data_IF_551420766489
#
_entry.id   IF_551420766489
#
_cell.length_a   1.000
_cell.length_b   1.000
_cell.length_c   1.000
_cell.angle_alpha   90.00
_cell.angle_beta   90.00
_cell.angle_gamma   90.00
#
_symmetry.space_group_name_H-M   'P 1'
#
loop_
_entity.id
_entity.type
_entity.pdbx_description
1 polymer ?
#
# COMPACT_ATOMS: atom_id res chain seq x y z
N UNK A 1 -3.01 -1.33 19.40
CA UNK A 1 -2.76 -0.14 18.30
C UNK A 1 -4.04 -0.13 17.58
N UNK A 2 -4.37 0.96 17.30
CA UNK A 2 -5.88 1.15 15.88
C UNK A 2 -5.06 1.00 14.38
N UNK A 3 -5.80 0.20 14.05
CA UNK A 3 -5.10 0.24 12.90
C UNK A 3 -5.80 1.07 11.95
N UNK A 4 -4.94 1.88 10.74
CA UNK A 4 -4.89 2.77 10.16
C UNK A 4 -5.70 2.07 8.81
N UNK A 5 -6.71 2.72 8.05
CA UNK A 5 -7.17 1.87 6.27
C UNK A 5 -7.14 3.03 5.71
N UNK A 6 -6.22 2.69 4.68
CA UNK A 6 -5.80 3.39 3.60
C UNK A 6 -5.98 2.85 1.99
N UNK A 7 -6.14 3.75 0.90
CA UNK A 7 -6.16 3.28 -0.42
C UNK A 7 -5.08 4.02 -1.36
N UNK A 8 -5.30 3.78 -2.15
CA UNK A 8 -3.86 4.47 -3.47
C UNK A 8 -4.53 5.63 -3.73
N UNK A 9 -3.49 6.09 -4.57
CA UNK A 9 -3.68 7.21 -4.82
C UNK A 9 -4.26 7.66 -6.31
N UNK A 10 -4.50 5.63 -7.05
CA UNK A 10 -4.92 5.77 -8.06
C UNK A 10 -6.13 5.11 -8.04
N UNK A 11 -7.35 6.13 -7.91
CA UNK A 11 -8.63 5.68 -7.74
C UNK A 11 -9.51 6.43 -9.18
N UNK A 12 -9.24 7.40 -9.94
CA UNK A 12 -9.77 7.88 -10.95
C UNK A 12 -8.54 8.83 -11.83
N UNK A 13 -8.77 8.96 -13.08
CA UNK A 13 -8.23 9.76 -13.94
C UNK A 13 -7.33 11.20 -13.40
N UNK A 14 -6.60 11.51 -12.72
CA UNK A 14 -6.12 12.47 -11.75
C UNK A 14 -5.04 12.65 -11.51
N UNK A 15 -4.45 13.42 -11.16
CA UNK A 15 -3.12 13.65 -9.95
C UNK A 15 -3.13 12.86 -8.38
N UNK A 16 -1.92 12.83 -8.24
CA UNK A 16 -2.00 12.67 -6.89
C UNK A 16 -2.89 13.12 -5.64
N UNK A 17 -2.93 14.72 -5.60
CA UNK A 17 -3.11 15.35 -4.72
C UNK A 17 -4.75 15.45 -4.73
N UNK A 18 -4.75 15.10 -6.45
CA UNK A 18 -6.82 15.19 -6.63
C UNK A 18 -7.33 14.03 -6.12
N UNK A 19 -6.29 12.93 -6.48
CA UNK A 19 -7.17 11.88 -6.00
C UNK A 19 -7.27 11.59 -4.07
N UNK A 20 -6.06 11.88 -3.34
CA UNK A 20 -5.84 12.04 -2.15
C UNK A 20 -7.13 12.87 -1.57
N UNK A 21 -7.59 14.42 -2.45
CA UNK A 21 -8.41 15.01 -1.81
C UNK A 21 -9.88 14.56 -1.78
N UNK A 22 -9.99 13.76 -2.52
CA UNK A 22 -11.29 12.51 -2.29
C UNK A 22 -11.40 12.06 -1.33
N UNK A 23 -10.65 11.64 -0.69
CA UNK A 23 -10.47 10.09 -0.12
C UNK A 23 -10.25 10.82 1.56
N UNK A 24 -9.66 11.88 1.58
CA UNK A 24 -9.01 12.53 2.74
C UNK A 24 -10.27 12.58 4.01
N UNK A 25 -11.66 12.70 3.58
CA UNK A 25 -12.54 12.03 4.75
C UNK A 25 -12.66 11.14 5.29
N UNK A 26 -12.52 9.63 4.46
CA UNK A 26 -12.84 8.22 4.53
C UNK A 26 -11.94 7.66 4.32
N UNK A 27 -10.60 7.70 4.81
CA UNK A 27 -8.90 7.08 4.88
C UNK A 27 -8.49 7.47 5.67
N UNK A 28 -7.68 6.99 6.53
CA UNK A 28 -6.72 7.60 7.47
C UNK A 28 -5.36 8.09 6.63
N UNK A 29 -5.54 7.16 5.17
CA UNK A 29 -4.21 7.49 4.76
C UNK A 29 -3.98 7.11 3.14
N UNK A 30 -3.15 7.69 2.54
CA UNK A 30 -3.05 7.51 1.14
C UNK A 30 -2.26 6.78 0.48
N UNK A 31 -1.78 5.84 -0.13
CA UNK A 31 -0.43 5.64 -0.65
C UNK A 31 -0.03 6.16 -1.89
N UNK A 32 0.75 6.99 -2.20
CA UNK A 32 1.31 7.36 -3.38
C UNK A 32 1.95 6.55 -4.54
N UNK A 33 1.36 5.93 -5.08
CA UNK A 33 1.87 5.51 -6.37
C UNK A 33 2.96 6.19 -7.28
N UNK A 34 4.04 5.26 -7.12
CA UNK A 34 5.38 6.25 -7.85
C UNK A 34 6.32 5.21 -8.95
N UNK A 35 5.02 5.64 -9.98
CA UNK A 35 5.96 4.48 -10.82
C UNK A 35 6.97 4.15 -11.19
N UNK A 36 7.40 5.87 -11.66
CA UNK A 36 8.60 6.53 -12.19
C UNK A 36 8.88 7.14 -11.58
N UNK A 37 10.60 7.66 -11.48
CA UNK A 37 11.20 8.98 -10.96
C UNK A 37 11.67 9.30 -12.02
N UNK A 38 10.74 10.40 -13.29
CA UNK A 38 11.42 11.27 -14.30
C UNK A 38 10.55 12.52 -14.23
N UNK A 39 11.53 13.53 -14.74
CA UNK A 39 10.90 14.77 -14.39
C UNK A 39 9.80 15.62 -14.93
N UNK A 40 8.94 14.41 -15.24
CA UNK A 40 7.55 14.86 -15.05
C UNK A 40 6.51 15.02 -14.01
N UNK A 41 6.90 13.70 -13.69
CA UNK A 41 6.72 12.78 -11.74
C UNK A 41 7.46 13.34 -11.06
N UNK A 42 8.44 14.28 -11.10
CA UNK A 42 8.83 14.84 -10.01
C UNK A 42 8.28 16.43 -9.85
N UNK A 43 7.82 16.77 -10.74
CA UNK A 43 7.62 18.23 -11.11
C UNK A 43 5.88 18.17 -10.57
N UNK A 44 5.44 17.04 -11.20
CA UNK A 44 4.23 17.29 -10.54
C UNK A 44 3.46 17.42 -9.06
N UNK A 45 4.75 16.34 -8.39
CA UNK A 45 4.97 15.97 -6.92
C UNK A 45 5.07 17.44 -6.34
N UNK A 46 6.06 17.79 -6.40
CA UNK A 46 6.70 19.35 -6.39
C UNK A 46 5.58 20.36 -6.64
N UNK A 47 4.72 20.36 -7.22
CA UNK A 47 3.90 21.59 -7.92
C UNK A 47 2.68 20.98 -6.95
N UNK A 48 2.35 19.65 -6.26
CA UNK A 48 1.54 19.21 -5.59
C UNK A 48 1.57 19.39 -4.16
N UNK A 49 3.25 19.67 -3.88
CA UNK A 49 3.55 18.84 -2.39
C UNK A 49 2.40 19.91 -1.31
N UNK A 50 2.35 21.42 -1.67
CA UNK A 50 1.92 21.88 -0.93
C UNK A 50 0.55 21.61 -0.67
N UNK A 51 -0.51 21.27 -1.47
CA UNK A 51 -1.70 20.73 -1.08
C UNK A 51 -1.86 19.23 -0.38
N UNK A 52 -0.46 18.65 -0.78
CA UNK A 52 -0.63 16.96 0.12
C UNK A 52 -0.33 17.12 1.45
N UNK A 53 0.71 18.32 1.66
CA UNK A 53 1.03 18.45 3.40
C UNK A 53 -0.10 19.24 3.86
N UNK A 54 -0.75 20.15 3.09
CA UNK A 54 -2.53 20.78 3.47
C UNK A 54 -3.23 19.44 4.06
N UNK A 55 -3.48 18.65 3.39
CA UNK A 55 -4.26 17.40 3.52
C UNK A 55 -3.58 16.56 4.73
N UNK A 56 -2.59 16.65 5.17
CA UNK A 56 -1.69 15.69 6.29
C UNK A 56 -2.04 16.53 7.74
N UNK A 57 -2.12 18.02 7.49
CA UNK A 57 -2.42 18.69 8.57
C UNK A 57 -3.84 18.53 8.98
N UNK A 58 -4.88 18.15 8.00
CA UNK A 58 -6.73 17.72 8.40
C UNK A 58 -6.59 16.30 9.01
N UNK A 59 -5.26 15.14 8.97
CA UNK A 59 -4.93 14.24 9.53
C UNK A 59 -4.76 12.90 8.50
N UNK A 60 -4.59 13.04 7.28
CA UNK A 60 -4.46 12.45 6.36
C UNK A 60 -3.04 12.01 6.14
N UNK A 61 -2.43 10.92 6.56
CA UNK A 61 -1.08 9.79 6.16
C UNK A 61 -0.92 9.73 4.75
N UNK A 62 0.52 9.18 4.87
CA UNK A 62 0.66 8.84 3.32
C UNK A 62 1.76 7.83 4.10
N UNK A 63 1.73 6.75 2.90
CA UNK A 63 2.79 5.63 2.04
C UNK A 63 3.27 6.18 0.91
N UNK A 64 4.27 5.35 0.67
CA UNK A 64 4.56 6.11 -1.06
C UNK A 64 5.29 4.31 -1.62
N UNK A 65 4.63 3.93 -2.40
CA UNK A 65 4.69 2.98 -3.12
C UNK A 65 6.28 3.56 -4.26
N UNK A 66 7.33 3.17 -4.00
CA UNK A 66 8.62 3.58 -4.62
C UNK A 66 8.67 2.86 -6.25
N UNK A 67 9.06 3.77 -7.03
CA UNK A 67 9.59 3.38 -8.33
C UNK A 67 9.72 1.79 -8.76
N UNK A 68 9.57 0.80 -9.87
CA UNK A 68 9.64 -0.76 -9.32
C UNK A 68 10.64 -0.83 -10.92
N UNK A 69 10.54 0.26 -11.71
CA UNK A 69 11.68 -0.11 -12.54
C UNK A 69 12.82 0.26 -12.57
N UNK A 70 13.56 1.00 -11.53
CA UNK A 70 14.94 1.19 -11.53
C UNK A 70 15.33 1.52 -10.03
N UNK A 71 16.17 0.80 -9.35
CA UNK A 71 16.47 0.95 -7.91
C UNK A 71 17.33 2.00 -7.86
N UNK A 72 17.70 2.94 -8.52
CA UNK A 72 18.36 4.48 -8.59
C UNK A 72 17.79 5.00 -8.83
N UNK A 73 16.10 5.56 -9.03
CA UNK A 73 15.10 5.70 -9.20
C UNK A 73 14.07 5.76 -7.82
N UNK A 74 14.47 4.57 -7.64
CA UNK A 74 13.49 4.04 -6.04
C UNK A 74 14.31 4.84 -5.01
N UNK A 75 15.85 5.03 -5.12
CA UNK A 75 16.33 5.97 -4.22
C UNK A 75 16.63 7.38 -4.06
N UNK A 76 16.12 7.82 -5.22
CA UNK A 76 15.89 9.61 -5.50
C UNK A 76 14.51 9.78 -5.20
N UNK A 77 13.69 9.01 -5.10
CA UNK A 77 12.46 9.13 -4.91
C UNK A 77 12.52 9.11 -3.35
N UNK A 78 12.86 8.01 -2.80
CA UNK A 78 12.78 7.70 -1.35
C UNK A 78 13.56 8.86 -0.56
N UNK A 79 14.64 9.33 -1.19
CA UNK A 79 15.57 10.85 -0.64
C UNK A 79 14.88 11.65 -0.97
N UNK A 80 14.14 11.71 -2.12
CA UNK A 80 13.58 13.27 -2.09
C UNK A 80 12.13 13.27 -1.07
N UNK A 81 11.12 11.99 -1.23
CA UNK A 81 10.20 12.42 -0.17
C UNK A 81 10.44 12.27 1.35
N UNK A 82 12.01 11.66 1.96
CA UNK A 82 12.41 12.05 3.27
C UNK A 82 12.85 13.13 3.36
N UNK A 83 13.63 14.18 2.46
CA UNK A 83 13.50 15.45 2.51
C UNK A 83 12.42 16.36 2.18
N UNK A 84 11.22 16.27 2.19
CA UNK A 84 10.38 16.83 1.94
C UNK A 84 9.36 17.05 3.59
N UNK A 85 8.82 18.03 2.91
CA UNK A 85 7.69 18.67 4.24
C UNK A 85 6.58 17.76 4.78
N UNK A 86 6.62 16.65 3.89
CA UNK A 86 5.31 15.60 4.02
C UNK A 86 6.16 14.20 4.88
N UNK A 87 5.44 14.04 5.77
CA UNK A 87 5.61 13.01 6.79
C UNK A 87 5.11 11.43 6.29
N UNK A 88 6.18 10.56 5.91
CA UNK A 88 5.63 9.46 5.36
C UNK A 88 5.95 8.12 6.34
N UNK A 89 4.95 7.41 6.47
CA UNK A 89 4.84 6.46 7.28
C UNK A 89 5.81 5.18 6.96
N UNK A 90 5.34 4.61 5.86
CA UNK A 90 5.70 3.48 4.94
C UNK A 90 6.19 3.89 3.64
N UNK A 91 7.34 3.40 3.27
CA UNK A 91 7.74 2.96 1.75
C UNK A 91 7.34 1.39 1.28
N UNK A 92 6.83 1.52 0.24
CA UNK A 92 6.47 0.31 -0.30
C UNK A 92 7.62 -0.34 -1.02
N UNK A 93 8.48 -1.09 -1.43
CA UNK A 93 9.50 -1.34 -2.55
C UNK A 93 9.28 -3.08 -3.28
N UNK A 94 9.33 -2.85 -4.31
CA UNK A 94 9.45 -4.52 -5.37
C UNK A 94 10.73 -5.04 -5.24
N UNK A 95 10.43 -6.00 -4.86
CA UNK A 95 11.91 -6.98 -4.90
C UNK A 95 12.93 -6.65 -6.07
N UNK A 96 13.64 -5.76 -6.43
CA UNK A 96 14.48 -5.59 -7.20
C UNK A 96 15.96 -5.95 -7.30
N UNK A 97 16.72 -6.02 -8.55
CA UNK A 97 18.48 -6.32 -8.51
C UNK A 97 18.85 -4.88 -7.92
N UNK A 98 20.09 -4.86 -7.31
CA UNK A 98 20.51 -3.23 -7.25
C UNK A 98 20.07 -2.44 -6.38
N UNK A 99 18.98 -3.16 -5.20
CA UNK A 99 19.09 -2.02 -4.34
C UNK A 99 20.15 -1.18 -3.59
N UNK A 100 19.89 -0.05 -2.92
CA UNK A 100 21.10 0.59 -2.31
C UNK A 100 21.08 -0.21 -0.79
N UNK A 101 22.14 -0.09 -0.26
CA UNK A 101 21.96 -0.62 1.20
C UNK A 101 21.02 0.53 2.22
N UNK A 102 20.79 1.49 1.75
CA UNK A 102 20.38 2.71 2.34
C UNK A 102 18.81 2.34 2.80
N UNK A 103 18.18 2.11 1.58
CA UNK A 103 17.22 1.39 1.39
C UNK A 103 16.63 0.08 2.51
N UNK A 104 17.53 -0.97 2.07
CA UNK A 104 17.43 -2.34 2.84
C UNK A 104 17.80 -2.33 4.14
N UNK A 105 18.38 -1.01 4.34
CA UNK A 105 18.76 -0.57 6.24
C UNK A 105 17.32 0.21 6.80
N UNK A 106 16.60 0.88 5.72
CA UNK A 106 15.65 1.82 6.36
C UNK A 106 14.64 1.38 7.43
N UNK A 107 14.50 2.07 8.72
CA UNK A 107 13.42 1.90 9.03
C UNK A 107 11.93 1.80 9.11
N UNK A 108 11.93 2.31 7.82
CA UNK A 108 10.36 2.99 7.23
C UNK A 108 10.11 2.42 5.70
N UNK A 109 11.19 1.52 5.03
CA UNK A 109 10.98 0.54 4.04
C UNK A 109 10.80 -0.82 3.91
N UNK A 110 9.50 -1.43 3.54
CA UNK A 110 9.34 -2.58 3.39
C UNK A 110 9.14 -2.96 2.21
N UNK A 111 9.62 -4.49 2.13
CA UNK A 111 9.58 -5.11 1.08
C UNK A 111 8.29 -5.66 0.79
N UNK A 112 7.99 -5.81 -0.46
CA UNK A 112 6.51 -6.20 -1.22
C UNK A 112 6.88 -7.58 -1.52
N UNK A 113 5.99 -8.09 -0.98
CA UNK A 113 5.79 -9.93 -1.92
C UNK A 113 5.00 -10.01 -3.57
N UNK A 114 5.68 -9.90 -4.34
CA UNK A 114 5.00 -10.30 -5.85
C UNK A 114 4.68 -11.37 -6.31
N UNK A 115 3.82 -11.79 -6.98
CA UNK A 115 3.24 -13.09 -7.22
C UNK A 115 4.71 -14.51 -8.06
N UNK A 116 5.77 -13.69 -8.00
CA UNK A 116 6.92 -14.49 -8.63
C UNK A 116 8.16 -14.32 -8.09
N UNK A 117 7.49 -13.57 -7.28
CA UNK A 117 8.83 -13.52 -6.33
C UNK A 117 8.79 -12.83 -5.12
N UNK A 118 9.32 -13.43 -3.63
CA UNK A 118 9.52 -13.41 -2.42
C UNK A 118 11.14 -12.85 -2.33
N UNK A 119 11.35 -11.95 -1.34
CA UNK A 119 12.81 -11.58 -0.55
C UNK A 119 12.01 -10.92 0.87
N UNK A 120 12.95 -12.43 1.53
CA UNK A 120 12.71 -11.73 2.95
C UNK A 120 13.46 -10.57 3.40
N UNK A 121 12.76 -9.79 4.38
CA UNK A 121 13.56 -8.59 4.73
C UNK A 121 12.45 -8.33 6.21
N UNK A 122 13.22 -7.41 7.18
CA UNK A 122 12.53 -7.65 8.55
C UNK A 122 11.52 -5.94 8.77
N UNK A 123 10.82 -5.85 7.67
CA UNK A 123 9.70 -4.73 7.29
C UNK A 123 9.24 -4.98 5.75
N UNK A 124 7.63 -5.91 5.75
CA UNK A 124 7.10 -6.71 4.79
C UNK A 124 5.85 -5.76 4.62
N UNK A 125 5.51 -5.52 3.34
CA UNK A 125 4.10 -5.17 3.01
C UNK A 125 3.85 -6.22 2.23
N UNK A 126 2.48 -6.66 2.69
CA UNK A 126 1.88 -7.84 2.26
C UNK A 126 0.88 -8.10 1.87
N UNK A 127 1.30 -8.17 0.27
CA UNK A 127 0.26 -8.09 -0.64
C UNK A 127 -0.99 -9.30 -0.62
N UNK A 128 -2.16 -9.44 -0.48
CA UNK A 128 -2.55 -10.52 -0.54
C UNK A 128 -3.19 -11.26 -1.84
N UNK A 129 -3.05 -10.20 -2.85
CA UNK A 129 -3.62 -10.95 -3.93
C UNK A 129 -2.39 -11.56 -4.74
N UNK A 130 -1.60 -10.65 -4.53
CA UNK A 130 0.01 -11.50 -4.71
C UNK A 130 0.36 -13.17 -4.10
N UNK A 131 -0.23 -13.29 -2.98
CA UNK A 131 0.48 -14.34 -1.91
C UNK A 131 -0.80 -15.45 -2.67
N UNK A 132 -2.18 -15.17 -2.71
CA UNK A 132 -2.88 -15.92 -3.14
C UNK A 132 -2.74 -16.52 -4.86
N UNK A 133 -2.39 -15.93 -5.53
CA UNK A 133 -2.29 -16.16 -6.52
C UNK A 133 -0.83 -16.29 -7.55
N UNK A 134 0.08 -16.02 -6.64
CA UNK A 134 1.33 -16.70 -7.02
C UNK A 134 2.18 -16.82 -5.60
N UNK A 135 3.77 -17.43 -5.75
CA UNK A 135 4.43 -17.75 -5.05
C UNK A 135 4.25 -17.85 -3.23
N UNK A 136 4.07 -18.76 -2.85
CA UNK A 136 4.00 -18.85 -1.63
C UNK A 136 4.81 -18.31 -0.37
N UNK A 137 4.78 -17.75 0.44
CA UNK A 137 5.78 -17.02 1.05
C UNK A 137 5.48 -17.28 2.87
N UNK A 138 4.78 -18.34 2.96
CA UNK A 138 3.92 -18.59 4.31
C UNK A 138 5.14 -18.41 5.82
N UNK A 139 6.68 -18.53 5.29
CA UNK A 139 7.37 -18.48 6.57
C UNK A 139 7.82 -16.78 6.88
N UNK A 140 6.81 -15.94 6.37
CA UNK A 140 6.84 -14.56 7.03
C UNK A 140 6.52 -14.74 8.22
N UNK A 141 7.39 -14.23 9.47
CA UNK A 141 6.97 -13.91 10.51
C UNK A 141 6.00 -12.74 10.85
N UNK A 142 4.73 -12.98 11.18
CA UNK A 142 3.15 -12.01 11.22
C UNK A 142 3.87 -10.92 11.59
N UNK A 143 4.92 -10.18 12.44
CA UNK A 143 5.50 -9.16 13.49
C UNK A 143 6.39 -8.73 12.59
N UNK A 144 6.89 -9.20 11.84
CA UNK A 144 7.55 -8.23 10.69
C UNK A 144 6.91 -7.65 9.28
N UNK A 145 5.18 -8.11 8.82
CA UNK A 145 4.57 -7.30 8.57
C UNK A 145 4.14 -5.96 8.83
N UNK A 146 4.20 -4.98 8.45
CA UNK A 146 4.38 -3.80 8.49
C UNK A 146 2.69 -2.71 7.59
N UNK A 147 2.94 -3.59 6.68
CA UNK A 147 1.61 -3.03 5.94
C UNK A 147 1.18 -4.02 4.88
N UNK A 148 -0.40 -4.00 4.82
CA UNK A 148 -1.23 -5.36 4.12
C UNK A 148 -1.49 -4.31 3.34
N UNK A 149 -1.15 -4.90 1.70
CA UNK A 149 -1.93 -4.33 0.64
C UNK A 149 -3.41 -5.30 0.40
N UNK A 150 -4.59 -5.12 0.51
CA UNK A 150 -5.95 -5.44 0.60
C UNK A 150 -6.86 -5.44 -0.75
N UNK A 151 -7.09 -6.57 -1.32
CA UNK A 151 -7.74 -6.75 -2.36
C UNK A 151 -8.97 -7.69 -2.25
N UNK A 152 -9.51 -7.93 -3.62
CA UNK A 152 -10.18 -9.36 -4.15
C UNK A 152 -9.20 -9.73 -5.10
N UNK A 153 -9.68 -10.90 -4.86
CA UNK A 153 -8.92 -11.35 -6.30
C UNK A 153 -9.58 -13.15 -6.87
N UNK A 154 -8.88 -13.18 -8.25
CA UNK A 154 -9.80 -14.57 -8.96
C UNK A 154 -9.10 -15.44 -9.24
N UNK A 155 -8.42 -16.61 -7.76
CA UNK A 155 -7.46 -17.74 -8.57
C UNK A 155 -7.76 -18.01 -9.87
N UNK A 156 -8.87 -18.55 -10.55
CA UNK A 156 -9.11 -18.78 -12.19
C UNK A 156 -8.40 -17.84 -13.22
N UNK A 157 -9.46 -16.79 -12.99
CA UNK A 157 -8.89 -15.73 -13.69
C UNK A 157 -7.64 -15.38 -13.67
N UNK A 158 -6.77 -15.61 -12.82
CA UNK A 158 -5.85 -15.15 -12.44
C UNK A 158 -5.59 -13.46 -12.16
N UNK A 159 -6.59 -13.13 -11.60
CA UNK A 159 -6.97 -11.26 -11.39
C UNK A 159 -6.64 -11.22 -10.43
N UNK A 160 -6.30 -10.12 -9.72
CA UNK A 160 -6.32 -9.16 -8.55
C UNK A 160 -6.85 -7.57 -8.61
N UNK A 161 -6.79 -6.88 -7.64
CA UNK A 161 -7.63 -5.57 -7.42
C UNK A 161 -9.04 -5.80 -7.71
N UNK A 162 -9.68 -6.84 -7.43
CA UNK A 162 -11.15 -6.80 -7.35
C UNK A 162 -11.60 -6.18 -6.21
N UNK A 163 -12.98 -5.70 -5.88
CA UNK A 163 -13.23 -5.37 -4.79
C UNK A 163 -13.50 -6.44 -3.92
N UNK A 164 -13.60 -6.04 -2.56
CA UNK A 164 -14.12 -6.94 -1.45
C UNK A 164 -15.58 -7.24 -1.13
N UNK A 165 -15.72 -8.40 -1.25
CA UNK A 165 -16.87 -8.59 -0.23
C UNK A 165 -16.82 -9.44 1.14
N UNK A 166 -17.93 -9.62 1.67
CA UNK A 166 -17.52 -10.51 2.51
C UNK A 166 -16.96 -12.11 3.13
N UNK A 167 -17.51 -12.46 1.48
CA UNK A 167 -16.66 -14.00 1.53
C UNK A 167 -15.07 -13.78 1.05
N UNK A 168 -14.83 -13.07 0.43
CA UNK A 168 -13.63 -12.58 -0.05
C UNK A 168 -12.51 -12.53 1.39
N UNK A 169 -13.14 -11.91 2.47
CA UNK A 169 -12.87 -11.58 3.92
C UNK A 169 -12.79 -13.15 4.80
N UNK A 170 -13.94 -13.63 4.73
CA UNK A 170 -13.53 -14.72 4.91
C UNK A 170 -12.69 -15.53 4.17
N UNK A 171 -12.67 -15.54 3.58
CA UNK A 171 -11.50 -16.45 2.51
C UNK A 171 -10.24 -16.38 3.01
N UNK A 172 -9.93 -14.81 3.11
CA UNK A 172 -8.56 -14.11 3.40
C UNK A 172 -8.14 -14.75 4.98
N UNK A 173 -9.22 -14.13 5.70
CA UNK A 173 -9.20 -14.33 6.83
C UNK A 173 -8.50 -16.12 6.88
N UNK A 174 -9.74 -16.77 6.90
CA UNK A 174 -9.38 -18.44 7.47
C UNK A 174 -8.26 -19.03 6.27
N UNK A 175 -7.48 -18.51 5.11
CA UNK A 175 -6.43 -19.23 4.73
C UNK A 175 -4.91 -18.23 4.72
N UNK A 176 -5.10 -16.96 5.33
CA UNK A 176 -4.31 -16.49 5.85
C UNK A 176 -3.55 -16.92 7.48
N UNK A 177 -2.37 -17.29 7.41
CA UNK A 177 -1.70 -17.98 8.62
C UNK A 177 -1.37 -16.77 10.04
N UNK A 178 -1.88 -15.87 9.53
CA UNK A 178 -2.18 -14.30 10.58
C UNK A 178 -3.38 -13.67 10.50
N UNK A 179 -3.44 -12.97 12.14
CA UNK A 179 -4.50 -12.62 12.40
C UNK A 179 -4.80 -10.99 11.49
N UNK A 180 -5.04 -10.49 10.02
CA UNK A 180 -4.65 -9.57 9.85
C UNK A 180 -5.27 -8.15 10.56
N UNK A 181 -6.20 -8.32 11.80
CA UNK A 181 -6.26 -7.60 12.74
C UNK A 181 -5.19 -6.40 13.44
N UNK A 182 -4.03 -7.30 13.34
CA UNK A 182 -3.24 -6.89 14.06
C UNK A 182 -2.24 -5.72 13.28
N UNK A 183 -2.12 -5.82 11.89
CA UNK A 183 -1.43 -5.00 10.95
C UNK A 183 -1.98 -3.97 11.37
N UNK A 184 -0.81 -3.16 11.23
CA UNK A 184 -0.84 -1.45 11.89
C UNK A 184 -1.33 -0.43 10.65
N UNK A 185 -1.23 -0.87 9.01
CA UNK A 185 -1.39 -0.41 7.76
C UNK A 185 -2.26 -1.25 6.66
N UNK A 186 -3.26 -1.22 6.21
CA UNK A 186 -4.38 -1.43 5.59
C UNK A 186 -4.54 -0.91 4.25
N UNK A 187 -3.43 -0.83 3.36
CA UNK A 187 -4.39 -0.33 2.19
C UNK A 187 -4.72 -1.01 1.36
N UNK A 188 -5.80 -0.56 0.56
CA UNK A 188 -7.16 -1.57 -0.29
C UNK A 188 -6.18 -0.49 -1.72
N UNK A 189 -5.66 -1.56 -2.00
CA UNK A 189 -5.24 -1.71 -3.28
C UNK A 189 -6.41 -2.29 -4.46
N UNK A 190 -7.60 -1.26 -4.95
CA UNK A 190 -8.53 -0.99 -5.33
C UNK A 190 -8.64 0.19 -6.78
N UNK A 191 -8.19 -0.21 -7.78
CA UNK A 191 -7.89 1.10 -8.73
C UNK A 191 -9.62 1.78 -9.34
N UNK A 192 -10.53 1.99 -8.35
CA UNK A 192 -11.86 2.34 -8.58
C UNK A 192 -12.19 2.92 -7.19
N UNK A 193 -13.11 4.19 -7.64
CA UNK A 193 -13.60 4.85 -6.41
C UNK A 193 -14.36 4.05 -5.54
N UNK A 194 -15.52 3.96 -6.06
CA UNK A 194 -16.68 3.51 -5.88
C UNK A 194 -16.50 2.01 -4.71
N UNK A 195 -16.07 1.42 -5.50
CA UNK A 195 -15.42 0.10 -5.15
C UNK A 195 -14.51 -0.01 -3.93
N UNK A 196 -13.03 0.82 -3.81
CA UNK A 196 -12.68 0.81 -2.69
C UNK A 196 -13.36 1.66 -1.43
N UNK A 197 -13.64 2.34 -1.91
CA UNK A 197 -14.92 2.88 -0.61
C UNK A 197 -15.82 1.59 0.01
N UNK A 198 -16.76 1.01 -1.16
CA UNK A 198 -17.75 -0.11 -0.64
C UNK A 198 -16.88 -0.89 0.01
N UNK A 199 -15.20 -1.33 -0.57
CA UNK A 199 -14.41 -2.60 0.30
C UNK A 199 -14.54 -1.92 1.54
N UNK A 200 -13.69 -0.86 1.90
CA UNK A 200 -13.74 -0.31 3.31
C UNK A 200 -14.82 -0.46 4.00
N UNK A 201 -15.99 -0.14 3.68
CA UNK A 201 -16.86 -0.26 4.27
C UNK A 201 -17.02 -1.64 5.05
N UNK A 202 -17.29 -2.63 4.31
CA UNK A 202 -17.32 -4.19 4.27
C UNK A 202 -16.23 -4.32 5.26
N UNK A 203 -14.66 -3.60 5.22
CA UNK A 203 -13.95 -4.68 6.12
C UNK A 203 -14.17 -3.97 7.23
N UNK A 204 -14.60 -2.76 7.51
CA UNK A 204 -14.89 -1.85 8.91
C UNK A 204 -16.44 -2.73 9.75
N UNK A 205 -17.40 -2.77 9.00
CA UNK A 205 -18.16 -3.79 9.35
C UNK A 205 -17.66 -5.34 9.89
N UNK A 206 -16.99 -5.72 8.63
CA UNK A 206 -16.45 -7.19 9.30
C UNK A 206 -15.57 -7.15 10.30
N UNK A 207 -15.01 -6.21 10.90
CA UNK A 207 -14.56 -5.86 12.07
C UNK A 207 -15.21 -5.36 12.94
N UNK A 208 -16.59 -5.26 13.11
CA UNK A 208 -17.16 -4.74 14.62
C UNK A 208 -17.95 -6.05 14.44
N UNK A 209 -18.64 -7.04 13.49
CA UNK A 209 -19.05 -8.03 13.33
C UNK A 209 -18.46 -9.12 13.75
N UNK A 210 -17.37 -9.60 14.44
CA UNK A 210 -16.02 -9.88 14.67
C UNK A 210 -16.25 -11.47 13.58
N UNK A 211 -16.30 -10.85 12.04
CA UNK A 211 -16.35 -11.53 10.91
C UNK A 211 -15.02 -11.77 10.53
N UNK A 212 -13.93 -10.87 10.89
CA UNK A 212 -12.38 -10.64 11.03
C UNK A 212 -11.60 -10.94 12.54
#
# INVERSE_FOLDING_TARGET
>A
MKQLLGSTSWLVAGTYYENAKLVVNKVDFVELLVYAWDEETKKLIEDEMNGLVELQSKGLFYTVHLPTDDALMALQAFRYFENSPMKILNYVLHPMNGLDELLLNSKKVSIENLTEKFVEHERITFDVGHYFLGVKNSKVLPEKIVELHMMGFDERAKKDHLPIDRKMLKLIRDRLWFDICKIPLVCFEIFDFDQVLMSIRIYKEAMEDEVL
#
